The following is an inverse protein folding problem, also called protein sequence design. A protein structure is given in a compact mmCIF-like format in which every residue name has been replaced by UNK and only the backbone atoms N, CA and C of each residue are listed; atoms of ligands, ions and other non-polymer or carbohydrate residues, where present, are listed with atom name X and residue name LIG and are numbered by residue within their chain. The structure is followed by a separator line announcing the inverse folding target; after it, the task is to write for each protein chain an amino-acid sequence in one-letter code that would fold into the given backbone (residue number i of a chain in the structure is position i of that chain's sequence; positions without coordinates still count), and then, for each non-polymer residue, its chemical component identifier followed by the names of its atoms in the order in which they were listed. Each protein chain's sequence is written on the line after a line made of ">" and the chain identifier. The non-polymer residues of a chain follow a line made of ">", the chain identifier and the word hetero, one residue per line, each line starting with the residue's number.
data_IF_215839110781
#
_entry.id   IF_215839110781
#
_cell.length_a   1.000
_cell.length_b   1.000
_cell.length_c   1.000
_cell.angle_alpha   90.00
_cell.angle_beta   90.00
_cell.angle_gamma   90.00
#
_symmetry.space_group_name_H-M   'P 1'
#
loop_
_entity.id
_entity.type
_entity.pdbx_description
1 polymer ?
#
# COMPACT_ATOMS: atom_id res chain seq x y z
N UNK A 1 -14.38 -7.56 4.00
CA UNK A 1 -13.58 -6.49 2.95
C UNK A 1 -12.37 -6.01 3.13
N UNK A 2 -11.31 -6.06 2.53
CA UNK A 2 -9.81 -6.18 2.53
C UNK A 2 -9.27 -6.91 3.43
N UNK A 3 -9.96 -6.56 5.21
CA UNK A 3 -9.03 -7.67 6.04
C UNK A 3 -8.88 -9.03 6.41
N UNK A 4 -10.22 -9.78 5.11
CA UNK A 4 -10.56 -10.87 5.21
C UNK A 4 -9.73 -11.65 3.91
N UNK A 5 -8.81 -10.55 3.24
CA UNK A 5 -8.27 -11.44 2.35
C UNK A 5 -6.78 -11.28 2.85
N UNK A 6 -7.07 -10.81 3.60
CA UNK A 6 -5.03 -10.90 4.73
C UNK A 6 -5.14 -12.23 5.81
N UNK A 7 -3.81 -12.74 5.35
CA UNK A 7 -3.26 -13.70 6.35
C UNK A 7 -3.22 -12.70 7.60
N UNK A 8 -3.35 -13.58 9.25
CA UNK A 8 -3.37 -12.81 10.68
C UNK A 8 -2.17 -12.09 10.82
N UNK A 9 -0.81 -12.75 10.47
CA UNK A 9 0.34 -12.35 9.92
C UNK A 9 1.08 -11.66 8.90
N UNK A 10 0.08 -11.01 7.93
CA UNK A 10 0.20 -10.44 6.86
C UNK A 10 1.29 -9.62 7.37
N UNK A 11 2.45 -8.62 5.74
CA UNK A 11 3.73 -8.43 6.09
C UNK A 11 3.55 -7.43 5.23
N UNK A 12 3.24 -5.60 5.03
CA UNK A 12 3.52 -4.83 4.23
C UNK A 12 4.67 -4.17 4.31
N UNK A 13 5.65 -4.49 2.95
CA UNK A 13 6.44 -3.72 2.73
C UNK A 13 6.68 -2.57 1.97
N UNK A 14 6.76 -1.20 2.50
CA UNK A 14 6.69 0.27 2.90
C UNK A 14 7.90 0.70 1.34
N UNK A 15 7.64 1.04 0.04
CA UNK A 15 8.48 2.08 -0.67
C UNK A 15 9.22 3.63 -0.26
N UNK A 16 9.23 3.25 1.10
CA UNK A 16 9.62 4.41 1.84
C UNK A 16 9.75 4.02 3.10
N UNK A 17 9.74 3.00 4.05
CA UNK A 17 9.88 2.90 5.56
C UNK A 17 10.56 1.61 5.23
N UNK A 18 11.91 1.56 5.76
CA UNK A 18 12.45 0.50 6.02
C UNK A 18 12.08 -1.08 6.73
N UNK A 19 11.59 -1.27 8.07
CA UNK A 19 10.70 -2.09 8.37
C UNK A 19 9.58 -2.33 8.40
N UNK A 20 9.70 -3.39 7.90
CA UNK A 20 8.24 -4.44 7.70
C UNK A 20 7.13 -4.03 8.43
N UNK A 21 5.75 -3.72 7.88
CA UNK A 21 4.50 -3.54 8.76
C UNK A 21 4.11 -5.31 8.84
N UNK A 22 3.65 -5.49 10.54
CA UNK A 22 3.57 -6.93 10.81
C UNK A 22 2.13 -6.95 10.81
N UNK A 23 1.08 -8.13 10.89
CA UNK A 23 -0.07 -8.14 11.30
C UNK A 23 -1.35 -7.92 10.32
N UNK A 24 -2.03 -8.52 10.05
CA UNK A 24 -3.34 -8.44 9.60
C UNK A 24 -3.83 -6.85 9.42
N UNK A 25 -4.53 -5.96 10.55
CA UNK A 25 -4.65 -4.81 10.60
C UNK A 25 -3.48 -3.37 10.37
N UNK A 26 -2.31 -3.84 11.02
CA UNK A 26 -1.47 -3.24 10.23
C UNK A 26 -1.19 -3.05 8.86
N UNK A 27 -0.99 -4.32 8.21
CA UNK A 27 -1.15 -4.38 6.61
C UNK A 27 -2.25 -3.65 5.64
N UNK A 28 -3.19 -4.26 6.21
CA UNK A 28 -4.78 -3.13 5.80
C UNK A 28 -4.56 -2.01 5.92
N UNK A 29 -4.25 -0.86 7.35
CA UNK A 29 -4.04 0.13 7.58
C UNK A 29 -3.14 0.82 6.58
N UNK A 30 -1.65 0.12 5.81
CA UNK A 30 -1.04 0.71 5.19
C UNK A 30 -1.43 0.80 3.42
N UNK A 31 -1.78 -0.47 3.76
CA UNK A 31 -3.18 -0.46 1.89
C UNK A 31 -3.83 0.60 1.74
N UNK A 32 -5.12 0.62 2.77
CA UNK A 32 -5.38 1.75 2.73
C UNK A 32 -5.44 3.03 2.37
N UNK A 33 -4.10 3.31 3.09
CA UNK A 33 -3.60 4.34 2.90
C UNK A 33 -2.18 4.71 1.34
N UNK A 34 -1.96 3.80 0.65
CA UNK A 34 -1.48 3.73 -0.34
C UNK A 34 -2.64 3.47 -1.47
N UNK A 35 -3.48 3.34 -1.09
CA UNK A 35 -4.99 3.12 -2.15
C UNK A 35 -4.97 4.61 -1.96
N UNK A 36 -5.51 5.47 -0.88
CA UNK A 36 -5.96 6.86 -0.95
C UNK A 36 -4.93 7.85 -1.84
N UNK A 37 -3.47 7.62 -1.42
CA UNK A 37 -2.48 8.53 -2.33
C UNK A 37 -2.49 7.80 -4.03
N UNK A 38 -2.88 6.64 -4.15
CA UNK A 38 -1.98 5.92 -5.50
C UNK A 38 -3.73 5.74 -6.31
N UNK A 39 -4.46 5.88 -6.08
CA UNK A 39 -5.79 5.24 -6.69
C UNK A 39 -6.73 6.52 -6.93
N UNK A 40 -6.26 6.55 -8.06
CA UNK A 40 -7.18 7.77 -8.50
C UNK A 40 -7.28 7.75 -10.53
N UNK A 41 -8.02 8.23 -11.19
CA UNK A 41 -8.32 8.48 -12.59
C UNK A 41 -7.17 7.82 -13.17
N UNK A 42 -5.78 7.68 -13.36
CA UNK A 42 -5.02 8.08 -14.07
C UNK A 42 -4.00 6.51 -13.33
N UNK A 43 -4.54 5.67 -12.29
CA UNK A 43 -3.90 4.61 -11.96
C UNK A 43 -4.09 3.61 -12.82
N UNK A 44 -3.51 2.62 -13.48
CA UNK A 44 -3.78 1.26 -14.36
C UNK A 44 -2.64 0.57 -14.10
N UNK A 45 -2.81 -1.06 -14.31
CA UNK A 45 -2.48 -1.79 -14.12
C UNK A 45 -1.61 -1.85 -15.89
N UNK A 46 -0.49 -2.10 -15.96
CA UNK A 46 0.36 -1.85 -17.27
C UNK A 46 1.00 -3.35 -17.58
N UNK A 47 1.52 -4.05 -16.47
CA UNK A 47 1.93 -5.27 -16.82
C UNK A 47 1.72 -6.08 -15.85
N UNK A 48 1.03 -7.68 -15.92
CA UNK A 48 0.84 -8.80 -15.14
C UNK A 48 2.11 -10.05 -15.42
N UNK A 49 2.76 -10.31 -14.26
CA UNK A 49 2.95 -11.60 -14.18
C UNK A 49 3.16 -12.42 -12.51
N UNK A 50 2.36 -13.43 -12.92
CA UNK A 50 1.72 -14.22 -11.94
C UNK A 50 2.24 -15.72 -12.51
N UNK A 51 2.69 -16.15 -10.99
CA UNK A 51 3.29 -17.73 -10.57
C UNK A 51 1.69 -18.37 -9.55
N UNK A 52 2.25 -19.47 -9.37
CA UNK A 52 1.18 -20.26 -8.40
C UNK A 52 0.82 -19.28 -7.31
N UNK A 53 1.67 -18.82 -6.95
CA UNK A 53 1.03 -18.19 -5.54
C UNK A 53 1.70 -17.15 -5.37
N UNK A 54 2.08 -15.96 -6.36
CA UNK A 54 2.60 -14.70 -6.28
C UNK A 54 2.36 -14.25 -7.61
N UNK A 55 2.27 -12.68 -7.51
CA UNK A 55 2.20 -11.83 -8.23
C UNK A 55 3.29 -10.67 -8.41
N UNK A 56 3.41 -10.33 -9.41
CA UNK A 56 3.90 -8.75 -9.57
C UNK A 56 2.86 -8.09 -10.89
N UNK A 57 2.30 -6.99 -10.14
CA UNK A 57 1.36 -6.17 -11.09
C UNK A 57 1.94 -4.96 -11.35
N UNK A 58 2.49 -4.28 -12.69
CA UNK A 58 3.17 -3.12 -12.74
C UNK A 58 2.11 -2.24 -13.16
N UNK A 59 2.15 -0.89 -12.22
CA UNK A 59 1.03 -0.25 -12.61
C UNK A 59 2.16 1.33 -12.99
N UNK A 60 0.91 1.95 -13.50
CA UNK A 60 0.99 3.64 -13.79
C UNK A 60 0.29 4.25 -12.79
N UNK A 61 0.57 5.44 -12.67
CA UNK A 61 -0.52 6.78 -12.19
C UNK A 61 -0.23 8.01 -11.99
N UNK A 62 -0.30 9.19 -12.07
CA UNK A 62 -0.20 10.53 -11.83
C UNK A 62 -0.67 11.39 -10.62
N UNK A 63 0.21 11.77 -9.91
CA UNK A 63 -0.26 12.48 -8.81
C UNK A 63 0.68 13.40 -8.71
N UNK A 64 -0.45 15.09 -8.55
CA UNK A 64 -0.03 16.35 -8.34
C UNK A 64 1.53 16.69 -9.86
N UNK A 65 1.06 15.84 -11.07
CA UNK A 65 1.85 15.97 -12.11
C UNK A 65 2.82 15.37 -11.68
N UNK A 66 3.08 14.40 -10.94
CA UNK A 66 4.83 13.68 -10.91
C UNK A 66 3.72 12.34 -11.60
N UNK A 67 5.00 11.85 -12.63
CA UNK A 67 4.55 10.49 -12.88
C UNK A 67 4.90 9.27 -12.39
N UNK A 68 4.13 8.27 -11.63
CA UNK A 68 4.40 7.16 -10.85
C UNK A 68 4.25 6.14 -11.48
N UNK A 69 5.25 5.28 -11.71
CA UNK A 69 5.54 3.96 -12.00
C UNK A 69 5.72 2.64 -10.88
N UNK A 70 5.38 1.89 -10.74
CA UNK A 70 5.44 0.93 -9.59
C UNK A 70 5.03 -0.41 -9.73
N UNK A 71 5.49 -1.36 -8.96
CA UNK A 71 5.10 -2.93 -8.62
C UNK A 71 4.09 -2.77 -7.70
N UNK A 72 3.33 -3.99 -7.71
CA UNK A 72 2.74 -4.56 -6.55
C UNK A 72 2.92 -5.81 -6.33
N UNK A 73 4.35 -6.48 -5.56
CA UNK A 73 4.09 -8.14 -5.60
C UNK A 73 4.02 -8.45 -4.51
N UNK A 74 2.58 -9.52 -4.49
CA UNK A 74 2.00 -10.31 -3.94
C UNK A 74 2.24 -11.96 -3.39
N UNK A 75 1.94 -11.85 -2.43
CA UNK A 75 2.27 -13.43 -2.22
C UNK A 75 0.92 -14.22 -1.13
N UNK A 76 0.82 -15.12 -1.68
CA UNK A 76 -0.48 -15.89 -0.69
C UNK A 76 -0.38 -16.85 -0.27
N UNK A 77 -1.29 -17.68 0.31
CA UNK A 77 -1.20 -18.85 0.93
C UNK A 77 -1.57 -19.90 0.65
N UNK A 78 -2.17 -20.85 1.47
CA UNK A 78 -3.16 -21.97 0.49
C UNK A 78 -4.80 -22.10 0.90
N UNK A 79 -4.80 -21.01 1.25
CA UNK A 79 -6.17 -20.36 1.93
C UNK A 79 -6.97 -18.82 1.03
N UNK A 80 -5.69 -19.09 0.25
CA UNK A 80 -5.66 -17.60 -0.36
C UNK A 80 -5.61 -16.28 -0.47
N UNK A 81 -5.06 -16.33 1.21
CA UNK A 81 -4.85 -15.05 1.80
C UNK A 81 -3.37 -14.44 1.97
N UNK A 82 -3.08 -13.22 1.83
CA UNK A 82 -2.49 -12.27 1.18
C UNK A 82 -1.01 -12.42 2.53
N UNK A 83 -0.37 -12.97 2.45
CA UNK A 83 1.25 -13.33 3.28
C UNK A 83 2.04 -12.15 3.67
N UNK A 84 2.40 -11.29 2.14
CA UNK A 84 3.34 -10.65 1.76
C UNK A 84 2.49 -9.50 0.90
N UNK A 85 3.28 -8.01 0.55
CA UNK A 85 2.54 -7.17 0.19
C UNK A 85 3.44 -5.84 -0.10
N UNK A 86 4.34 -5.88 -1.07
CA UNK A 86 5.29 -5.14 -0.97
C UNK A 86 5.27 -4.09 -2.62
N UNK A 87 5.58 -2.95 -2.38
CA UNK A 87 5.30 -1.73 -3.06
C UNK A 87 6.49 -1.27 -3.53
N UNK A 88 7.23 -1.07 -4.54
CA UNK A 88 8.24 -0.51 -5.16
C UNK A 88 7.99 0.83 -6.00
N UNK A 89 8.68 1.62 -6.30
CA UNK A 89 8.13 2.70 -6.88
C UNK A 89 9.28 3.73 -7.55
N UNK A 90 9.23 4.24 -8.82
CA UNK A 90 10.07 4.86 -9.00
C UNK A 90 9.31 5.97 -9.81
N UNK A 91 9.74 7.43 -10.28
CA UNK A 91 11.41 7.99 -9.90
C UNK A 91 11.49 7.89 -8.02
N UNK A 92 12.88 8.40 -8.00
CA UNK A 92 12.91 9.17 -6.95
C UNK A 92 11.47 10.38 -6.18
N UNK A 93 11.24 11.12 -7.08
CA UNK A 93 10.49 11.97 -6.97
C UNK A 93 9.06 11.40 -6.76
N UNK A 94 8.76 10.64 -6.76
CA UNK A 94 7.25 9.93 -6.64
C UNK A 94 7.64 8.99 -5.02
N UNK A 95 8.45 8.66 -4.81
CA UNK A 95 8.55 8.02 -3.32
C UNK A 95 8.84 9.47 -2.26
N UNK A 96 9.39 10.32 -2.67
CA UNK A 96 9.22 11.57 -1.84
C UNK A 96 7.67 11.79 -1.77
N UNK A 97 7.11 12.37 -3.09
CA UNK A 97 5.86 12.39 -2.53
C UNK A 97 5.03 11.60 -2.06
N UNK A 98 4.96 9.99 -2.76
CA UNK A 98 3.83 9.19 -1.67
C UNK A 98 4.49 9.23 -0.12
N UNK A 99 5.86 9.37 0.47
CA UNK A 99 5.78 9.51 1.53
C UNK A 99 5.56 10.89 2.65
N UNK A 100 5.67 11.74 1.66
CA UNK A 100 4.68 13.38 2.56
C UNK A 100 3.30 12.80 2.40
N UNK A 101 2.49 12.37 1.61
CA UNK A 101 1.35 12.56 1.38
C UNK A 101 0.69 11.14 2.59
N UNK A 102 1.65 9.83 2.68
CA UNK A 102 1.04 9.02 3.80
C UNK A 102 1.82 9.79 5.26
N UNK A 103 2.63 10.45 5.41
CA UNK A 103 2.56 11.78 6.69
C UNK A 103 1.77 11.83 7.12
N UNK A 104 0.72 13.13 6.08
CA UNK A 104 -0.08 13.82 6.06
C UNK A 104 -1.25 12.82 6.72
N UNK A 105 -1.60 12.16 5.83
CA UNK A 105 -2.75 11.14 6.11
C UNK A 105 -3.03 10.42 7.41
N UNK A 106 -1.47 10.01 7.91
CA UNK A 106 -1.43 9.24 9.27
C UNK A 106 -1.72 9.95 10.69
N UNK A 107 -1.02 11.40 10.29
CA UNK A 107 -0.82 12.37 11.23
C UNK A 107 -2.99 12.92 11.06
N UNK A 108 -3.29 12.77 10.51
CA UNK A 108 -4.85 13.30 9.66
C UNK A 108 -5.72 12.21 11.16
N UNK A 109 -5.25 10.65 10.56
CA UNK A 109 -5.78 10.24 11.45
C UNK A 109 -5.57 10.00 12.66
N UNK A 110 -4.39 10.21 13.49
CA UNK A 110 -3.51 10.32 14.55
C UNK A 110 -4.88 11.11 15.55
N UNK A 111 -5.32 12.60 14.59
CA UNK A 111 -5.81 13.53 15.27
C UNK A 111 -7.58 13.29 15.42
N UNK A 112 -7.93 12.20 14.49
CA UNK A 112 -9.29 12.30 14.53
C UNK A 112 -9.65 11.45 15.82
N UNK A 113 -8.69 9.89 15.80
CA UNK A 113 -9.12 9.64 17.28
C UNK A 113 -8.81 10.14 18.67
N UNK A 114 -7.95 11.16 18.55
CA UNK A 114 -8.24 12.30 19.54
C UNK A 114 -9.20 12.75 19.73
N UNK A 115 -9.59 13.73 18.74
CA UNK A 115 -11.29 14.09 19.27
C UNK A 115 -12.49 12.98 19.59
N UNK A 116 -12.33 11.93 19.28
CA UNK A 116 -13.64 10.35 19.19
C UNK A 116 -13.14 9.98 21.41
N UNK A 117 -12.12 10.34 21.66
CA UNK A 117 -11.93 10.20 23.22
C UNK A 117 -11.91 11.56 24.46
N UNK A 118 -12.68 12.58 23.41
CA UNK A 118 -13.01 14.03 24.29
C UNK A 118 -14.22 13.88 24.25
N UNK A 119 -14.83 12.93 23.55
CA UNK A 119 -16.54 13.29 23.38
C UNK A 119 -17.28 12.21 24.24
#
# INVERSE_FOLDING_TARGET
>A
MLTELLAEDATFHSPVLFAPQRGRDTTALYLVGAMHVLANDSFHYVREVAGDRDAVLEFVAEVDDIHINGVDMIAWDHNDQITDFKVMLRPLRAIQLVQQKMADLLQAMEKDESIDELA
#
